data_IF_454009059308
#
_entry.id   IF_454009059308
#
_cell.length_a   1.000
_cell.length_b   1.000
_cell.length_c   1.000
_cell.angle_alpha   90.00
_cell.angle_beta   90.00
_cell.angle_gamma   90.00
#
_symmetry.space_group_name_H-M   'P 1'
#
loop_
_entity.id
_entity.type
_entity.pdbx_description
1 polymer ?
#
# COMPACT_ATOMS: atom_id res chain seq x y z
N UNK A 1 -0.13 -25.73 33.15
CA UNK A 1 -0.58 -26.23 32.14
C UNK A 1 -1.68 -25.50 31.42
N UNK A 2 -2.67 -25.01 31.75
CA UNK A 2 -3.26 -24.25 31.54
C UNK A 2 -2.70 -22.80 30.90
N UNK A 3 -1.66 -22.41 31.79
CA UNK A 3 -0.82 -21.09 31.34
C UNK A 3 -0.18 -21.20 29.72
N UNK A 4 0.44 -22.17 29.56
CA UNK A 4 0.72 -22.84 28.44
C UNK A 4 -0.33 -22.56 27.13
N UNK A 5 -1.48 -22.74 27.69
CA UNK A 5 -2.78 -22.63 26.71
C UNK A 5 -2.72 -20.89 26.24
N UNK A 6 -3.32 -20.70 27.72
CA UNK A 6 -3.14 -19.02 27.25
C UNK A 6 -2.06 -18.38 26.39
N UNK A 7 -0.90 -18.57 26.72
CA UNK A 7 0.56 -17.98 26.20
C UNK A 7 0.33 -18.18 24.64
N UNK A 8 -0.34 -19.63 24.49
CA UNK A 8 -0.05 -19.84 22.70
C UNK A 8 -1.48 -19.21 22.01
N UNK A 9 -2.69 -19.28 22.68
CA UNK A 9 -3.46 -18.17 22.30
C UNK A 9 -3.18 -16.63 21.91
N UNK A 10 -2.57 -16.09 23.06
CA UNK A 10 -2.37 -14.77 22.78
C UNK A 10 -1.11 -14.52 21.92
N UNK A 11 -0.16 -15.39 21.49
CA UNK A 11 0.87 -15.46 20.63
C UNK A 11 0.37 -15.30 19.10
N UNK A 12 -0.92 -16.52 18.84
CA UNK A 12 -1.54 -16.34 17.77
C UNK A 12 -2.17 -15.46 17.72
N UNK A 13 -2.82 -14.98 18.43
CA UNK A 13 -3.79 -13.17 17.99
C UNK A 13 -3.28 -12.23 18.05
N UNK A 14 -1.72 -12.00 18.36
CA UNK A 14 -0.67 -11.00 18.16
C UNK A 14 -0.40 -11.47 16.82
N UNK A 15 -0.35 -13.01 16.30
CA UNK A 15 0.51 -13.22 14.85
C UNK A 15 -0.68 -12.85 14.47
N UNK A 16 -2.10 -13.14 14.30
CA UNK A 16 -2.90 -12.30 13.01
C UNK A 16 -3.47 -11.10 12.85
N UNK A 17 -3.17 -10.67 13.99
CA UNK A 17 -3.25 -8.92 14.45
C UNK A 17 -2.33 -8.74 13.17
N UNK A 18 -0.94 -8.57 13.68
CA UNK A 18 0.07 -8.04 12.80
C UNK A 18 0.33 -9.00 11.84
N UNK A 19 0.02 -9.98 11.44
CA UNK A 19 -0.20 -10.26 9.83
C UNK A 19 -0.38 -9.11 8.93
N UNK A 20 -1.67 -8.11 8.59
CA UNK A 20 -1.55 -7.07 7.91
C UNK A 20 -0.60 -5.80 7.78
N UNK A 21 0.05 -5.29 9.05
CA UNK A 21 0.77 -4.44 9.71
C UNK A 21 2.22 -4.89 9.07
N UNK A 22 2.35 -6.09 9.18
CA UNK A 22 3.72 -6.65 8.50
C UNK A 22 3.45 -6.94 6.92
N UNK A 23 2.61 -7.48 6.26
CA UNK A 23 2.24 -7.15 5.03
C UNK A 23 2.41 -5.67 4.62
N UNK A 24 3.37 -5.90 3.90
CA UNK A 24 3.57 -4.94 2.85
C UNK A 24 2.29 -4.27 2.11
N UNK A 25 1.13 -3.33 2.55
CA UNK A 25 0.13 -2.82 2.01
C UNK A 25 0.42 -2.36 0.38
N UNK A 26 0.11 -2.98 -0.75
CA UNK A 26 0.52 -2.60 -1.51
C UNK A 26 0.07 -1.17 -1.42
N UNK A 27 1.13 -0.13 -2.20
CA UNK A 27 0.98 0.93 -1.29
C UNK A 27 -0.50 1.54 -2.56
N UNK A 28 -1.08 2.22 -1.45
CA UNK A 28 -2.71 2.51 -2.76
C UNK A 28 -2.30 3.78 -3.52
N UNK A 29 -1.29 4.22 -3.83
CA UNK A 29 -0.53 4.99 -4.89
C UNK A 29 -0.35 4.07 -5.96
N UNK A 30 -0.12 2.19 -6.00
CA UNK A 30 -0.04 1.36 -7.24
C UNK A 30 -1.61 1.24 -7.50
N UNK A 31 -2.49 0.81 -6.89
CA UNK A 31 -4.23 0.58 -7.34
C UNK A 31 -4.60 2.08 -7.98
N UNK A 32 -3.97 3.58 -7.15
CA UNK A 32 -4.40 5.01 -7.79
C UNK A 32 -3.74 4.84 -9.36
N UNK A 33 -2.46 4.56 -9.66
CA UNK A 33 -2.11 4.79 -10.42
C UNK A 33 -2.47 4.10 -11.96
N UNK A 34 -2.82 2.66 -11.50
CA UNK A 34 -3.71 1.66 -12.44
C UNK A 34 -4.98 2.16 -12.36
N UNK A 35 -5.52 2.11 -11.78
CA UNK A 35 -6.66 3.54 -11.99
C UNK A 35 -6.77 4.69 -13.21
N UNK A 36 -5.48 5.46 -12.66
CA UNK A 36 -5.76 6.45 -14.09
C UNK A 36 -5.13 6.97 -15.15
N UNK A 37 -4.41 5.30 -15.32
CA UNK A 37 -3.79 4.68 -17.16
C UNK A 37 -4.99 4.32 -17.40
N UNK A 38 -6.07 3.57 -16.84
CA UNK A 38 -7.24 2.94 -17.71
C UNK A 38 -8.05 4.25 -17.85
N UNK A 39 -7.90 5.58 -17.36
CA UNK A 39 -8.48 6.31 -17.68
C UNK A 39 -7.85 6.83 -18.93
N UNK A 40 -6.95 7.51 -18.90
CA UNK A 40 -6.69 7.84 -19.99
C UNK A 40 -6.42 7.00 -21.39
N UNK A 41 -6.36 5.95 -21.26
CA UNK A 41 -6.45 4.85 -22.50
C UNK A 41 -7.88 4.88 -23.03
N UNK A 42 -8.98 5.40 -22.13
CA UNK A 42 -10.38 5.48 -22.37
C UNK A 42 -10.69 6.78 -23.56
N UNK A 43 -9.40 7.69 -22.93
CA UNK A 43 -9.64 9.40 -23.20
C UNK A 43 -8.98 8.90 -24.68
N UNK A 44 -7.72 8.68 -24.83
CA UNK A 44 -7.85 8.24 -26.18
C UNK A 44 -8.51 7.59 -27.44
N UNK A 45 -9.49 6.69 -26.75
CA UNK A 45 -10.09 6.19 -27.65
C UNK A 45 -11.38 7.12 -27.89
N UNK A 46 -11.88 7.61 -26.96
CA UNK A 46 -12.75 8.88 -27.21
C UNK A 46 -12.02 9.58 -28.33
N UNK A 47 -11.03 10.17 -28.32
CA UNK A 47 -10.31 11.21 -29.05
C UNK A 47 -10.52 10.36 -30.80
N UNK A 48 -10.38 9.22 -30.72
CA UNK A 48 -10.38 8.27 -31.91
C UNK A 48 -11.57 8.57 -32.52
N UNK A 49 -12.93 7.79 -31.57
CA UNK A 49 -14.28 7.93 -31.86
C UNK A 49 -14.58 9.14 -32.63
N UNK A 50 -14.32 10.54 -31.88
CA UNK A 50 -14.73 12.24 -32.12
C UNK A 50 -14.04 12.64 -33.96
N UNK A 51 -12.36 12.03 -33.75
CA UNK A 51 -12.19 11.95 -35.51
C UNK A 51 -13.20 10.96 -36.24
N UNK A 52 -13.22 10.28 -35.85
CA UNK A 52 -14.05 9.27 -37.23
C UNK A 52 -15.25 9.58 -37.18
N UNK A 53 -16.16 10.71 -36.37
CA UNK A 53 -17.81 11.15 -36.25
C UNK A 53 -17.03 12.94 -36.82
N UNK A 54 -16.10 13.08 -37.60
CA UNK A 54 -15.83 14.29 -37.95
C UNK A 54 -15.78 15.76 -36.45
N UNK A 55 -15.91 15.76 -35.82
CA UNK A 55 -16.19 16.43 -34.39
C UNK A 55 -14.96 17.05 -33.67
N UNK A 56 -13.78 16.61 -34.69
CA UNK A 56 -12.08 17.02 -34.17
C UNK A 56 -11.76 17.03 -35.21
N UNK A 57 -10.61 18.22 -35.51
CA UNK A 57 -10.10 18.39 -37.11
C UNK A 57 -8.31 17.60 -36.18
N UNK A 58 -7.83 16.93 -36.92
CA UNK A 58 -6.38 15.82 -37.04
C UNK A 58 -5.50 16.52 -36.67
N UNK A 59 -5.42 17.86 -36.87
CA UNK A 59 -4.32 18.25 -35.87
C UNK A 59 -4.69 18.94 -34.73
N UNK A 60 -5.77 18.94 -34.52
CA UNK A 60 -6.23 18.96 -32.79
C UNK A 60 -6.20 17.99 -32.00
N UNK A 61 -6.64 16.47 -32.77
CA UNK A 61 -6.28 15.63 -31.59
C UNK A 61 -5.16 15.21 -31.65
N UNK A 62 -4.01 15.50 -32.60
CA UNK A 62 -2.47 15.11 -32.40
C UNK A 62 -2.29 15.43 -31.39
N UNK A 63 -2.51 16.92 -31.35
CA UNK A 63 -2.05 17.92 -29.81
C UNK A 63 -2.51 17.41 -28.88
N UNK A 64 -3.98 16.73 -29.05
CA UNK A 64 -4.38 16.47 -27.82
C UNK A 64 -3.76 14.98 -27.39
N UNK A 65 -3.88 14.28 -28.20
CA UNK A 65 -2.80 12.56 -27.82
C UNK A 65 -1.34 12.73 -27.01
N UNK A 66 -0.73 13.65 -28.14
CA UNK A 66 0.73 14.02 -27.97
C UNK A 66 0.56 14.61 -25.86
N UNK A 67 -0.46 15.15 -25.27
CA UNK A 67 -0.23 15.68 -24.54
C UNK A 67 -1.18 14.60 -22.87
N UNK A 68 -1.82 14.10 -23.55
CA UNK A 68 -2.69 12.54 -22.61
C UNK A 68 -1.18 12.17 -22.73
N UNK A 69 -0.51 11.26 -24.08
CA UNK A 69 0.18 10.69 -23.79
C UNK A 69 1.79 10.91 -22.91
N UNK A 70 1.98 12.44 -22.71
CA UNK A 70 2.78 13.09 -21.38
C UNK A 70 2.17 13.01 -20.13
N UNK A 71 0.65 12.98 -20.11
CA UNK A 71 0.15 13.16 -18.67
C UNK A 71 0.62 11.44 -18.34
N UNK A 72 -0.27 10.21 -19.20
CA UNK A 72 0.14 9.35 -19.05
C UNK A 72 1.56 8.67 -18.39
N UNK A 73 2.87 9.03 -19.22
CA UNK A 73 3.72 8.58 -18.83
C UNK A 73 4.29 9.24 -17.33
N UNK A 74 4.06 10.53 -17.02
CA UNK A 74 3.96 11.61 -16.02
C UNK A 74 3.54 10.73 -14.70
N UNK A 75 1.92 9.74 -14.90
CA UNK A 75 1.64 9.20 -14.40
C UNK A 75 1.67 7.86 -13.67
N UNK A 76 2.86 7.33 -14.74
CA UNK A 76 3.40 5.71 -14.55
C UNK A 76 4.79 5.87 -13.84
N UNK A 77 5.25 7.51 -14.06
CA UNK A 77 6.70 7.59 -12.93
C UNK A 77 6.05 8.44 -11.72
N UNK A 78 4.93 8.11 -11.54
CA UNK A 78 4.54 8.61 -10.16
C UNK A 78 5.10 9.14 -9.15
N UNK A 79 5.13 10.49 -8.50
CA UNK A 79 6.34 10.79 -8.07
C UNK A 79 6.67 10.07 -7.25
N UNK A 80 8.16 10.00 -7.06
CA UNK A 80 9.13 9.47 -6.19
C UNK A 80 9.00 10.61 -4.22
N UNK A 81 7.31 10.69 -4.61
CA UNK A 81 7.20 10.56 -2.95
C UNK A 81 8.07 9.38 -2.24
N UNK A 82 9.41 9.85 -2.06
CA UNK A 82 9.95 8.70 -1.07
C UNK A 82 8.90 8.52 0.09
N UNK A 83 8.67 7.56 -0.29
CA UNK A 83 7.15 6.85 0.60
C UNK A 83 7.62 6.95 2.32
N UNK A 84 7.34 8.01 2.59
CA UNK A 84 7.74 8.68 4.02
C UNK A 84 8.45 7.41 4.83
N UNK A 85 9.52 7.10 4.99
CA UNK A 85 9.98 6.28 5.38
C UNK A 85 8.80 5.29 6.49
N UNK A 86 8.32 3.61 6.76
CA UNK A 86 7.24 3.63 7.26
C UNK A 86 7.86 3.77 8.91
N UNK A 87 7.85 4.86 9.76
CA UNK A 87 7.94 5.21 10.73
C UNK A 87 8.79 4.04 11.38
N UNK A 88 9.72 3.75 11.31
CA UNK A 88 10.66 2.31 11.91
C UNK A 88 10.59 2.70 12.98
N UNK A 89 10.91 3.94 14.07
CA UNK A 89 10.44 4.03 15.34
C UNK A 89 9.27 3.49 15.51
N UNK A 90 8.09 3.48 14.92
CA UNK A 90 6.61 3.69 15.50
C UNK A 90 6.68 1.55 15.25
N UNK A 91 7.08 1.22 14.32
CA UNK A 91 6.83 -0.09 14.19
C UNK A 91 8.05 -1.27 15.26
N UNK A 92 9.21 -0.11 15.49
CA UNK A 92 9.85 -1.02 16.38
C UNK A 92 9.26 -0.67 17.79
N UNK A 93 8.92 0.32 18.18
CA UNK A 93 8.35 0.56 19.44
C UNK A 93 7.12 -0.60 19.90
N UNK A 94 5.95 -0.86 18.43
CA UNK A 94 4.84 -1.82 18.67
C UNK A 94 5.89 -3.75 18.52
N UNK A 95 6.60 -3.85 17.90
CA UNK A 95 7.19 -5.05 18.39
C UNK A 95 7.50 -5.10 19.75
N UNK A 96 8.73 -4.02 20.08
CA UNK A 96 9.28 -4.17 21.43
C UNK A 96 7.68 -4.59 22.52
N UNK A 97 6.87 -3.34 22.29
CA UNK A 97 5.69 -3.58 23.05
C UNK A 97 5.15 -5.37 23.48
N UNK A 98 4.81 -5.96 21.89
CA UNK A 98 4.22 -6.46 21.55
C UNK A 98 5.19 -8.02 22.36
N UNK A 99 6.28 -8.18 21.94
CA UNK A 99 7.14 -9.23 21.89
C UNK A 99 7.55 -8.70 24.12
N UNK A 100 8.20 -7.44 24.35
CA UNK A 100 8.31 -7.08 25.89
C UNK A 100 7.50 -7.50 26.86
N UNK A 101 6.18 -7.23 26.77
CA UNK A 101 4.95 -7.48 27.54
C UNK A 101 5.08 -8.84 27.65
N UNK A 102 5.12 -9.94 27.00
CA UNK A 102 5.11 -11.27 26.93
C UNK A 102 6.20 -12.12 27.64
N UNK A 103 7.64 -11.35 26.96
CA UNK A 103 8.80 -12.08 27.72
C UNK A 103 9.17 -11.12 28.84
N UNK A 104 8.36 -9.94 29.20
CA UNK A 104 8.46 -9.86 30.96
C UNK A 104 7.38 -10.06 31.78
N UNK A 105 6.63 -10.53 31.62
CA UNK A 105 5.57 -11.56 32.06
C UNK A 105 5.93 -13.28 32.36
N UNK A 106 6.54 -13.57 31.30
CA UNK A 106 7.43 -14.53 31.73
C UNK A 106 8.51 -15.08 32.33
N UNK A 107 9.53 -13.60 32.59
CA UNK A 107 10.88 -13.60 33.30
C UNK A 107 10.07 -13.17 34.75
N UNK A 108 9.38 -12.55 35.05
CA UNK A 108 9.02 -12.50 36.61
C UNK A 108 7.51 -13.54 37.16
N UNK A 109 7.16 -15.13 35.71
CA UNK A 109 6.62 -15.53 36.42
C UNK A 109 7.72 -16.52 36.87
N UNK A 110 8.89 -17.01 36.47
CA UNK A 110 9.86 -18.29 36.09
C UNK A 110 11.02 -17.54 37.18
N UNK A 111 10.59 -15.76 37.73
CA UNK A 111 11.22 -15.42 39.17
C UNK A 111 11.01 -15.31 40.29
N UNK A 112 9.79 -15.39 40.21
CA UNK A 112 8.94 -15.40 41.65
C UNK A 112 8.08 -16.09 41.63
N UNK A 113 7.57 -17.18 41.08
CA UNK A 113 6.63 -18.42 41.03
C UNK A 113 7.14 -19.50 40.24
N UNK A 114 8.59 -19.74 40.44
CA UNK A 114 9.16 -21.17 40.87
C UNK A 114 9.93 -21.50 42.08
#
# INVERSE_FOLDING_TARGET
MIWIIFAAMLALTLAVLLRPLLSKSAPLMTARADYDLMVYKDQLAEISRDIERGLMNADQAASARTEIQRRMLAAGEGPVVAAAAPARRGMALVVVIVLGLPLLSLATYLAFGA
#
